data_IF_330728550830
#
_entry.id   IF_330728550830
#
_cell.length_a   1.000
_cell.length_b   1.000
_cell.length_c   1.000
_cell.angle_alpha   90.00
_cell.angle_beta   90.00
_cell.angle_gamma   90.00
#
_symmetry.space_group_name_H-M   'P 1'
#
loop_
_entity.id
_entity.type
_entity.pdbx_description
1 polymer ?
#
# COMPACT_ATOMS: atom_id res chain seq x y z
N UNK A 1 21.26 -39.68 -3.99
CA UNK A 1 20.51 -38.39 -4.69
C UNK A 1 19.98 -38.18 -5.71
N UNK A 2 19.00 -37.22 -5.95
CA UNK A 2 18.03 -36.91 -6.86
C UNK A 2 18.70 -36.71 -8.06
N UNK A 3 18.07 -37.39 -9.06
CA UNK A 3 17.95 -36.88 -10.37
C UNK A 3 17.29 -35.39 -11.05
N UNK A 4 18.11 -35.02 -11.68
CA UNK A 4 17.37 -33.38 -12.19
C UNK A 4 15.89 -33.63 -12.53
N UNK A 5 15.40 -34.44 -13.01
CA UNK A 5 13.97 -34.73 -13.23
C UNK A 5 13.35 -34.71 -11.67
N UNK A 6 14.00 -35.57 -10.71
CA UNK A 6 13.23 -35.77 -9.65
C UNK A 6 13.33 -34.39 -8.59
N UNK A 7 14.65 -33.13 -8.78
CA UNK A 7 14.76 -32.05 -7.95
C UNK A 7 13.34 -31.24 -8.75
N UNK A 8 13.39 -31.21 -9.97
CA UNK A 8 12.38 -30.32 -10.23
C UNK A 8 10.87 -30.77 -10.16
N UNK A 9 10.51 -32.06 -10.27
CA UNK A 9 9.37 -32.81 -9.71
C UNK A 9 9.34 -32.32 -8.10
N UNK A 10 9.72 -32.43 -7.12
CA UNK A 10 9.64 -32.18 -6.07
C UNK A 10 9.25 -30.59 -5.61
N UNK A 11 9.92 -29.16 -6.60
CA UNK A 11 9.88 -28.39 -6.25
C UNK A 11 8.89 -27.75 -7.02
N UNK A 12 7.92 -28.38 -7.72
CA UNK A 12 6.87 -28.21 -8.91
C UNK A 12 5.99 -28.56 -7.83
N UNK A 13 6.00 -29.41 -7.19
CA UNK A 13 4.73 -30.13 -6.29
C UNK A 13 5.22 -28.96 -5.04
N UNK A 14 6.09 -28.75 -4.25
CA UNK A 14 6.08 -27.58 -3.41
C UNK A 14 5.38 -26.39 -3.73
N UNK A 15 6.03 -25.86 -4.82
CA UNK A 15 5.12 -24.57 -5.53
C UNK A 15 3.30 -24.85 -5.86
N UNK A 16 3.21 -25.88 -6.01
CA UNK A 16 1.92 -26.03 -5.94
C UNK A 16 1.34 -26.39 -4.72
N UNK A 17 1.92 -26.95 -3.88
CA UNK A 17 1.43 -26.73 -2.26
C UNK A 17 1.15 -25.30 -1.40
N UNK A 18 2.09 -24.45 -1.96
CA UNK A 18 2.03 -23.27 -1.29
C UNK A 18 1.37 -22.37 -2.04
N UNK A 19 1.23 -22.25 -3.02
CA UNK A 19 0.06 -21.87 -4.26
C UNK A 19 -1.58 -22.32 -3.44
N UNK A 20 -1.51 -23.47 -3.54
CA UNK A 20 -2.78 -23.86 -2.73
C UNK A 20 -3.30 -23.85 -1.20
N UNK A 21 -2.56 -23.24 -0.45
CA UNK A 21 -1.91 -22.86 1.47
C UNK A 21 -2.43 -21.62 1.15
N UNK A 22 -1.53 -20.73 0.29
CA UNK A 22 -2.08 -18.91 0.08
C UNK A 22 -3.18 -18.68 -0.73
N UNK A 23 -4.04 -19.47 -1.85
CA UNK A 23 -5.12 -19.32 -2.14
C UNK A 23 -6.30 -19.14 -0.96
N UNK A 24 -6.25 -20.98 -0.49
CA UNK A 24 -7.13 -21.07 0.26
C UNK A 24 -7.74 -20.22 1.45
N UNK A 25 -6.05 -19.65 2.24
CA UNK A 25 -5.84 -18.73 3.27
C UNK A 25 -7.12 -17.75 3.07
N UNK A 26 -6.24 -16.86 1.72
CA UNK A 26 -7.02 -15.96 0.77
C UNK A 26 -8.71 -15.78 0.62
N UNK A 27 -9.03 -17.25 0.11
CA UNK A 27 -10.32 -17.87 -0.24
C UNK A 27 -11.15 -17.74 1.36
N UNK A 28 -10.73 -18.33 2.35
CA UNK A 28 -11.34 -18.32 3.45
C UNK A 28 -10.93 -17.06 4.41
N UNK A 29 -10.98 -16.11 4.28
CA UNK A 29 -10.40 -15.14 4.74
C UNK A 29 -9.82 -15.29 6.48
N UNK A 30 -10.07 -16.97 6.65
CA UNK A 30 -9.27 -16.53 7.95
C UNK A 30 -8.27 -17.76 8.15
N UNK A 31 -6.95 -17.29 8.22
CA UNK A 31 -5.90 -17.74 8.82
C UNK A 31 -5.85 -18.88 9.76
N UNK A 32 -6.33 -18.24 11.17
CA UNK A 32 -6.25 -19.21 12.02
C UNK A 32 -7.72 -20.10 12.17
N UNK A 33 -8.93 -19.59 11.03
CA UNK A 33 -9.76 -21.26 11.10
C UNK A 33 -9.72 -22.33 10.03
N UNK A 34 -8.73 -22.22 9.44
CA UNK A 34 -8.50 -23.37 8.49
C UNK A 34 -7.37 -23.98 8.60
N UNK A 35 -7.88 -24.94 9.23
CA UNK A 35 -6.77 -26.02 9.88
C UNK A 35 -6.12 -26.75 8.62
N UNK A 36 -7.11 -27.26 7.60
CA UNK A 36 -6.46 -27.60 6.63
C UNK A 36 -5.86 -27.34 5.35
N UNK A 37 -5.60 -25.35 5.39
CA UNK A 37 -4.65 -24.55 4.87
C UNK A 37 -3.31 -24.47 5.70
N UNK A 38 -3.34 -24.51 7.19
CA UNK A 38 -2.72 -24.44 7.87
C UNK A 38 -1.57 -26.10 8.03
N UNK A 39 -2.00 -26.82 7.71
CA UNK A 39 -1.75 -28.41 7.47
C UNK A 39 -0.81 -28.36 6.02
N UNK A 40 -1.38 -27.62 4.88
CA UNK A 40 -0.84 -27.24 3.46
C UNK A 40 0.59 -26.51 3.57
N UNK A 41 -0.08 -25.54 4.23
CA UNK A 41 1.57 -24.33 4.46
C UNK A 41 2.31 -25.07 5.46
N UNK A 42 2.33 -25.84 6.14
CA UNK A 42 3.49 -26.62 7.10
C UNK A 42 3.94 -27.66 5.87
N UNK A 43 3.40 -28.18 5.38
CA UNK A 43 3.83 -29.19 4.61
C UNK A 43 5.28 -28.58 3.53
N UNK A 44 3.99 -27.50 2.67
CA UNK A 44 5.23 -26.40 1.68
C UNK A 44 6.32 -26.05 2.74
N UNK A 45 6.03 -25.28 4.16
CA UNK A 45 7.61 -25.01 4.85
C UNK A 45 8.19 -26.00 4.93
N UNK A 46 7.97 -27.45 5.06
CA UNK A 46 8.96 -28.86 5.32
C UNK A 46 9.86 -29.23 4.12
N UNK A 47 8.80 -28.65 3.26
CA UNK A 47 9.26 -29.26 1.82
C UNK A 47 10.62 -28.05 1.19
N UNK A 48 10.42 -26.65 1.62
CA UNK A 48 10.99 -25.49 0.72
C UNK A 48 12.21 -25.75 2.08
N UNK A 49 12.03 -25.81 3.21
CA UNK A 49 13.42 -25.80 3.94
C UNK A 49 14.35 -27.29 4.01
N UNK A 50 13.54 -28.36 3.49
CA UNK A 50 14.44 -29.14 3.34
C UNK A 50 15.11 -29.02 1.87
N UNK A 51 14.57 -28.46 0.54
CA UNK A 51 15.68 -27.98 -1.22
C UNK A 51 16.53 -26.93 -0.10
N UNK A 52 16.04 -26.39 0.54
CA UNK A 52 17.15 -24.87 0.97
C UNK A 52 18.56 -25.53 1.56
N UNK A 53 18.28 -26.54 2.81
CA UNK A 53 19.13 -27.32 3.06
C UNK A 53 19.83 -28.40 2.27
N UNK A 54 19.26 -28.18 1.16
CA UNK A 54 19.79 -29.35 0.31
C UNK A 54 20.87 -28.20 -0.61
N UNK A 55 20.53 -27.34 -1.57
CA UNK A 55 21.34 -26.75 -1.94
C UNK A 55 22.53 -25.69 -0.70
N UNK A 56 22.12 -25.54 -0.09
CA UNK A 56 23.23 -24.97 1.08
C UNK A 56 24.61 -26.11 1.23
N UNK A 57 24.09 -27.35 1.09
CA UNK A 57 24.96 -28.24 1.71
C UNK A 57 25.62 -28.28 -0.03
N UNK A 58 25.09 -28.70 -0.98
CA UNK A 58 25.62 -28.35 -2.64
C UNK A 58 26.48 -27.28 -2.91
N UNK A 59 26.28 -25.91 -1.87
CA UNK A 59 27.19 -25.08 -1.80
C UNK A 59 28.65 -25.05 -0.94
N UNK A 60 28.53 -25.99 0.37
CA UNK A 60 29.46 -26.14 0.76
C UNK A 60 30.21 -27.34 0.43
N UNK A 61 29.88 -28.20 0.26
CA UNK A 61 30.62 -29.66 -0.23
C UNK A 61 31.01 -29.40 -1.78
N UNK A 62 31.17 -28.69 -2.43
CA UNK A 62 32.05 -27.99 -3.89
C UNK A 62 31.96 -29.20 -4.97
N UNK A 63 30.20 -30.19 -4.42
CA UNK A 63 29.86 -30.70 -5.85
C UNK A 63 29.40 -30.00 -6.74
N UNK A 64 29.01 -31.56 -8.12
CA UNK A 64 28.05 -30.36 -8.92
C UNK A 64 26.78 -29.78 -8.44
N UNK A 65 26.51 -28.47 -8.89
CA UNK A 65 25.54 -27.78 -8.29
C UNK A 65 24.13 -28.22 -8.99
N UNK A 66 23.42 -28.61 -8.35
CA UNK A 66 21.98 -28.37 -9.22
C UNK A 66 21.97 -26.72 -9.91
N UNK A 67 21.18 -26.74 -10.98
CA UNK A 67 20.30 -25.75 -12.18
C UNK A 67 19.69 -24.52 -11.32
N UNK A 68 19.92 -23.33 -12.26
CA UNK A 68 19.52 -22.27 -11.39
C UNK A 68 18.36 -21.74 -11.65
N UNK A 69 17.20 -23.01 -12.28
CA UNK A 69 16.06 -22.80 -12.64
C UNK A 69 15.46 -23.37 -11.47
N UNK A 70 16.16 -24.42 -11.03
CA UNK A 70 15.58 -25.35 -9.38
C UNK A 70 15.75 -24.62 -8.48
N UNK A 71 17.04 -24.02 -8.58
CA UNK A 71 17.92 -22.87 -7.32
C UNK A 71 16.76 -22.02 -6.85
N UNK A 72 16.56 -21.15 -8.30
CA UNK A 72 15.52 -20.08 -8.06
C UNK A 72 14.51 -20.19 -7.99
N UNK A 73 13.60 -21.28 -8.11
CA UNK A 73 12.25 -21.73 -7.09
C UNK A 73 12.59 -21.79 -5.70
N UNK A 74 13.68 -22.83 -5.34
CA UNK A 74 13.88 -22.33 -3.60
C UNK A 74 13.86 -21.37 -3.22
N UNK A 75 14.69 -20.30 -3.67
CA UNK A 75 14.74 -18.65 -2.80
C UNK A 75 13.79 -18.19 -3.32
N UNK A 76 12.83 -18.64 -4.55
CA UNK A 76 11.63 -17.63 -4.57
C UNK A 76 10.50 -17.97 -3.35
N UNK A 77 10.83 -19.78 -3.22
CA UNK A 77 9.21 -20.37 -2.47
C UNK A 77 9.91 -19.47 -0.74
N UNK A 78 11.05 -19.94 -0.52
CA UNK A 78 12.12 -19.84 0.88
C UNK A 78 11.42 -18.41 1.52
N UNK A 79 11.80 -17.82 0.46
CA UNK A 79 12.35 -16.37 0.60
C UNK A 79 10.89 -15.68 0.78
N UNK A 80 9.73 -15.53 -0.36
CA UNK A 80 8.55 -15.43 0.04
C UNK A 80 7.74 -15.85 1.15
N UNK A 81 8.12 -17.26 1.84
CA UNK A 81 7.45 -17.59 3.21
C UNK A 81 8.12 -17.37 4.50
N UNK A 82 9.43 -16.74 4.32
CA UNK A 82 9.95 -15.80 5.00
C UNK A 82 9.90 -14.35 5.85
N UNK A 83 9.09 -14.21 4.60
CA UNK A 83 8.77 -12.66 4.39
C UNK A 83 7.43 -12.39 5.33
N UNK A 84 6.58 -13.54 4.61
CA UNK A 84 5.26 -13.62 5.08
C UNK A 84 4.92 -14.00 6.37
N UNK A 85 5.83 -14.74 6.79
CA UNK A 85 6.19 -15.05 8.52
C UNK A 85 6.83 -13.60 9.02
N UNK A 86 7.61 -13.49 8.42
CA UNK A 86 8.06 -12.05 9.10
C UNK A 86 7.77 -10.80 9.23
N UNK A 87 6.22 -11.17 8.51
CA UNK A 87 4.73 -9.77 8.52
C UNK A 87 4.02 -9.71 9.08
N UNK A 88 4.07 -11.19 10.15
CA UNK A 88 3.02 -11.94 11.39
C UNK A 88 3.02 -10.93 12.17
N UNK A 89 1.73 -10.42 13.04
CA UNK A 89 1.99 -9.46 14.16
C UNK A 89 2.63 -10.65 15.30
N UNK A 90 3.70 -10.01 16.00
CA UNK A 90 4.56 -10.68 17.25
C UNK A 90 3.72 -11.73 17.69
N UNK A 91 2.69 -11.80 18.41
CA UNK A 91 1.91 -12.66 19.01
C UNK A 91 1.56 -13.88 18.63
N UNK A 92 1.12 -13.55 16.81
CA UNK A 92 1.01 -14.43 16.10
C UNK A 92 2.31 -15.61 15.54
N UNK A 93 3.22 -14.59 15.01
CA UNK A 93 4.82 -15.39 15.06
C UNK A 93 5.38 -16.75 16.34
N UNK A 94 5.31 -15.63 17.51
CA UNK A 94 5.65 -16.83 18.85
C UNK A 94 4.79 -17.95 18.78
N UNK A 95 3.16 -18.18 18.06
CA UNK A 95 3.10 -19.39 17.92
C UNK A 95 2.82 -20.59 16.86
N UNK A 96 3.19 -19.59 16.38
CA UNK A 96 4.16 -20.26 14.89
C UNK A 96 5.18 -20.93 14.72
N UNK A 97 6.28 -19.99 15.63
CA UNK A 97 7.45 -20.62 16.43
C UNK A 97 7.41 -21.95 17.09
N UNK A 98 6.36 -21.86 18.20
CA UNK A 98 6.01 -23.13 18.52
C UNK A 98 5.48 -24.63 17.60
N UNK A 99 5.45 -24.25 16.53
CA UNK A 99 4.86 -24.87 15.68
C UNK A 99 6.23 -25.13 14.92
N UNK A 100 7.37 -24.55 15.00
CA UNK A 100 8.52 -25.00 14.05
C UNK A 100 8.65 -23.97 13.02
N UNK A 101 8.14 -23.15 12.50
CA UNK A 101 8.37 -22.03 11.65
C UNK A 101 9.04 -20.83 11.93
N UNK A 102 9.76 -20.83 11.02
CA UNK A 102 11.15 -19.18 11.09
C UNK A 102 10.75 -18.90 9.93
N UNK A 103 11.13 -17.75 10.39
CA UNK A 103 10.95 -16.82 9.34
C UNK A 103 11.73 -15.01 9.31
N UNK A 104 12.04 -14.21 8.89
CA UNK A 104 12.54 -12.98 9.12
C UNK A 104 12.47 -12.18 7.63
N UNK A 105 11.86 -11.16 7.94
CA UNK A 105 12.12 -10.00 6.76
C UNK A 105 13.28 -9.85 6.54
N UNK A 106 14.51 -9.79 7.00
CA UNK A 106 16.29 -9.87 6.68
C UNK A 106 16.14 -11.07 5.76
N UNK A 107 16.07 -12.60 6.56
CA UNK A 107 16.04 -13.88 5.26
C UNK A 107 15.29 -13.76 4.43
N UNK A 108 14.12 -13.49 4.54
CA UNK A 108 13.35 -13.38 2.77
C UNK A 108 14.11 -12.45 2.43
N UNK A 109 14.35 -11.39 2.24
CA UNK A 109 15.04 -10.63 0.95
C UNK A 109 16.33 -10.90 0.64
N UNK A 110 16.90 -11.96 1.44
CA UNK A 110 18.43 -11.99 1.36
C UNK A 110 18.32 -13.17 0.42
N UNK A 111 17.66 -14.12 0.68
CA UNK A 111 16.84 -15.05 -0.33
C UNK A 111 16.56 -14.66 -1.63
N UNK A 112 15.25 -14.15 -2.01
CA UNK A 112 14.98 -13.26 -2.91
C UNK A 112 16.51 -12.63 -4.18
N UNK A 113 17.56 -11.71 -2.81
CA UNK A 113 18.00 -11.38 -3.52
C UNK A 113 19.29 -12.21 -4.45
N UNK A 114 19.70 -13.46 -3.75
CA UNK A 114 20.24 -14.51 -3.70
C UNK A 114 20.23 -15.06 -5.43
N UNK A 115 18.84 -14.94 -5.74
CA UNK A 115 18.02 -15.77 -7.16
C UNK A 115 19.07 -14.88 -8.13
N UNK A 116 18.80 -13.60 -8.01
CA UNK A 116 19.72 -12.64 -9.37
C UNK A 116 20.74 -12.11 -9.24
N UNK A 117 21.04 -12.71 -7.77
CA UNK A 117 22.94 -11.74 -7.28
C UNK A 117 23.08 -10.66 -7.25
N UNK A 118 21.56 -9.94 -6.55
CA UNK A 118 22.20 -8.96 -6.12
C UNK A 118 22.65 -8.50 -4.76
N UNK A 119 23.95 -7.47 -4.94
CA UNK A 119 24.79 -7.15 -4.03
C UNK A 119 24.34 -6.07 -3.41
N UNK A 120 24.17 -5.77 -2.02
CA UNK A 120 23.76 -4.72 -0.95
C UNK A 120 25.14 -3.71 -1.49
N UNK A 121 25.82 -3.96 -2.32
CA UNK A 121 26.96 -2.41 -2.89
C UNK A 121 26.07 -1.40 -3.74
N UNK A 122 26.05 -0.19 -2.89
CA UNK A 122 25.22 0.88 -4.11
C UNK A 122 26.26 0.62 -5.38
N UNK A 123 27.68 0.47 -5.42
CA UNK A 123 28.82 0.69 -6.51
C UNK A 123 28.00 -0.43 -7.85
N UNK A 124 27.76 -1.25 -6.96
CA UNK A 124 27.28 -2.19 -8.21
C UNK A 124 25.86 -2.39 -8.72
N UNK A 125 25.73 -1.38 -9.62
CA UNK A 125 24.12 -1.50 -10.09
C UNK A 125 23.58 -2.45 -10.99
N UNK A 126 24.56 -3.66 -11.31
CA UNK A 126 23.98 -4.54 -11.73
C UNK A 126 23.57 -5.67 -11.12
N UNK A 127 23.00 -6.66 -11.28
CA UNK A 127 22.64 -7.85 -10.73
C UNK A 127 24.16 -8.92 -11.22
N UNK A 128 24.95 -9.70 -10.30
CA UNK A 128 25.68 -10.68 -11.08
C UNK A 128 25.10 -11.98 -12.03
N UNK A 129 24.61 -12.17 -12.06
CA UNK A 129 23.73 -13.12 -12.82
C UNK A 129 23.15 -12.43 -13.87
N UNK A 130 23.54 -12.69 -15.54
CA UNK A 130 22.34 -12.66 -16.40
C UNK A 130 21.98 -13.05 -16.74
N UNK A 131 20.70 -12.56 -18.03
CA UNK A 131 20.01 -13.32 -18.68
C UNK A 131 20.34 -15.13 -18.59
N UNK A 132 21.43 -15.22 -19.17
CA UNK A 132 22.12 -16.62 -19.34
C UNK A 132 22.40 -17.67 -18.12
N UNK A 133 22.82 -16.76 -16.74
CA UNK A 133 23.00 -17.56 -16.23
C UNK A 133 22.03 -17.07 -14.88
N UNK A 134 21.07 -16.52 -14.91
CA UNK A 134 19.73 -16.58 -13.92
C UNK A 134 18.94 -17.67 -14.08
N UNK A 135 18.24 -18.11 -13.23
CA UNK A 135 16.82 -19.19 -12.93
C UNK A 135 15.83 -18.20 -13.97
N UNK A 136 14.96 -19.25 -14.35
CA UNK A 136 13.62 -18.41 -15.18
C UNK A 136 12.91 -18.09 -14.00
N UNK A 137 12.94 -18.35 -12.72
CA UNK A 137 12.35 -17.65 -11.75
C UNK A 137 12.67 -16.40 -10.85
N UNK A 138 14.03 -15.67 -11.41
CA UNK A 138 14.97 -14.75 -10.53
C UNK A 138 13.95 -13.27 -10.49
N UNK A 139 13.18 -13.10 -12.40
CA UNK A 139 12.30 -12.04 -11.99
C UNK A 139 11.30 -12.40 -11.14
N UNK A 140 10.57 -13.11 -10.82
CA UNK A 140 9.55 -13.23 -10.15
C UNK A 140 9.89 -13.22 -8.27
N UNK A 141 11.56 -13.27 -8.49
CA UNK A 141 11.87 -13.07 -7.10
C UNK A 141 12.15 -11.33 -6.53
N UNK A 142 12.78 -10.84 -7.84
CA UNK A 142 12.76 -9.68 -8.15
C UNK A 142 11.59 -8.92 -7.97
N UNK A 143 10.21 -9.24 -8.41
CA UNK A 143 9.15 -8.34 -8.71
C UNK A 143 8.42 -8.74 -6.91
N UNK A 144 8.93 -10.33 -6.42
CA UNK A 144 8.27 -10.48 -4.84
C UNK A 144 9.15 -9.05 -3.98
N UNK A 145 10.77 -8.56 -4.10
CA UNK A 145 11.22 -7.45 -3.27
C UNK A 145 10.71 -6.09 -4.06
N UNK A 146 10.36 -5.76 -5.47
CA UNK A 146 9.44 -4.79 -5.66
C UNK A 146 8.23 -4.50 -4.52
N UNK A 147 7.57 -5.77 -4.87
CA UNK A 147 6.31 -5.82 -3.91
C UNK A 147 6.56 -5.22 -2.38
N UNK A 148 7.46 -6.19 -1.89
CA UNK A 148 7.94 -5.50 -0.42
C UNK A 148 7.99 -3.85 -0.72
N UNK A 149 8.86 -3.25 -1.22
CA UNK A 149 9.43 -2.50 -1.12
C UNK A 149 8.18 -1.30 -1.38
N UNK A 150 7.63 -1.51 -2.37
CA UNK A 150 7.06 -0.27 -2.90
C UNK A 150 5.28 -0.62 -3.07
N UNK A 151 4.76 -1.57 -2.58
CA UNK A 151 3.74 -1.86 -2.50
C UNK A 151 3.34 -1.99 -0.95
N UNK A 152 3.84 -2.83 -0.14
CA UNK A 152 3.72 -3.62 1.02
C UNK A 152 3.26 -2.36 2.03
N UNK A 153 5.13 -1.87 1.89
CA UNK A 153 5.25 -0.74 2.70
C UNK A 153 4.68 0.72 2.39
N UNK A 154 3.76 0.51 1.52
CA UNK A 154 2.66 2.20 2.03
C UNK A 154 1.37 1.74 2.29
N UNK A 155 1.25 0.55 2.22
CA UNK A 155 0.10 0.06 3.49
C UNK A 155 0.22 0.01 4.79
N UNK A 156 1.34 -0.72 5.31
CA UNK A 156 1.80 -1.25 6.72
C UNK A 156 3.05 -0.92 6.84
N UNK A 157 3.55 -0.28 7.90
CA UNK A 157 4.49 0.10 8.73
C UNK A 157 5.67 -1.25 8.49
N UNK A 158 6.31 -1.70 7.29
CA UNK A 158 7.61 -2.88 7.53
C UNK A 158 9.13 -2.29 7.49
N UNK A 159 9.94 -2.79 7.99
CA UNK A 159 11.23 -2.75 8.30
C UNK A 159 11.96 -2.75 7.08
N UNK A 160 13.23 -2.34 6.98
CA UNK A 160 13.59 -2.41 5.75
C UNK A 160 13.75 -2.19 4.44
N UNK A 161 13.22 -0.88 4.57
CA UNK A 161 12.48 -0.68 3.20
C UNK A 161 13.65 0.06 3.10
N UNK A 162 13.57 -0.39 1.69
CA UNK A 162 15.18 0.19 0.75
C UNK A 162 14.70 0.30 -0.93
N UNK A 163 14.16 2.03 -1.23
CA UNK A 163 13.77 2.86 -1.98
C UNK A 163 15.27 2.63 -3.39
N UNK A 164 16.16 2.88 -2.90
CA UNK A 164 17.31 3.34 -3.86
C UNK A 164 17.13 1.53 -4.58
N UNK A 165 17.30 0.74 -3.96
CA UNK A 165 17.56 -1.07 -4.22
C UNK A 165 16.12 -1.24 -5.61
N UNK A 166 15.09 -0.62 -5.00
CA UNK A 166 13.80 -1.35 -5.66
C UNK A 166 14.46 -0.05 -7.52
N UNK A 167 14.64 1.11 -7.08
CA UNK A 167 14.96 1.91 -8.21
C UNK A 167 16.20 0.71 -8.92
N UNK A 168 17.00 0.47 -8.80
CA UNK A 168 18.12 -0.38 -9.10
C UNK A 168 18.10 -1.50 -10.27
N UNK A 169 16.76 -2.39 -9.25
CA UNK A 169 15.89 -3.36 -10.09
C UNK A 169 15.32 -2.70 -10.99
N UNK A 170 14.68 -2.42 -10.38
CA UNK A 170 13.35 -1.41 -11.76
C UNK A 170 14.53 -0.91 -13.16
N UNK A 171 15.85 -0.28 -12.95
CA UNK A 171 16.11 0.06 -14.36
C UNK A 171 17.10 -0.68 -14.78
N UNK A 172 17.41 -1.81 -14.00
CA UNK A 172 18.06 -3.53 -15.00
C UNK A 172 16.68 -4.16 -15.72
N UNK A 173 15.62 -4.12 -14.93
CA UNK A 173 14.66 -5.10 -15.52
C UNK A 173 14.06 -3.73 -17.05
N UNK A 174 13.27 -3.04 -16.46
CA UNK A 174 13.20 -1.76 -17.64
C UNK A 174 13.82 -1.94 -19.07
N UNK A 175 15.35 -1.81 -18.70
CA UNK A 175 16.50 -2.18 -20.16
C UNK A 175 16.61 -3.04 -20.59
N UNK A 176 15.73 -4.20 -20.19
CA UNK A 176 15.21 -5.49 -20.55
C UNK A 176 14.54 -5.79 -21.13
N UNK A 177 13.19 -5.36 -20.48
CA UNK A 177 11.74 -5.27 -20.80
C UNK A 177 11.08 -3.94 -21.09
N UNK A 178 11.60 -3.05 -21.69
CA UNK A 178 10.90 -1.67 -22.17
C UNK A 178 9.59 -1.62 -21.69
N UNK A 179 8.82 -2.44 -22.21
CA UNK A 179 7.06 -2.62 -21.99
C UNK A 179 6.79 -3.85 -21.09
N UNK A 180 7.38 -4.14 -20.60
CA UNK A 180 6.97 -5.25 -19.49
C UNK A 180 6.52 -4.96 -17.99
N UNK A 181 4.99 -4.87 -18.55
CA UNK A 181 3.93 -4.33 -17.55
C UNK A 181 3.66 -4.40 -16.34
N UNK A 182 4.38 -5.39 -15.64
CA UNK A 182 4.51 -5.49 -13.86
C UNK A 182 5.84 -4.43 -13.49
N UNK A 183 6.60 -4.71 -14.28
CA UNK A 183 7.82 -3.31 -13.93
C UNK A 183 7.90 -1.97 -14.29
N UNK A 184 6.51 -1.63 -15.50
CA UNK A 184 6.19 -0.88 -15.81
C UNK A 184 4.92 -0.04 -14.71
N UNK A 185 4.72 -0.95 -13.85
CA UNK A 185 3.80 -0.79 -13.03
C UNK A 185 4.69 -0.24 -12.00
N UNK A 186 5.20 -1.35 -11.17
CA UNK A 186 6.12 -0.97 -10.09
C UNK A 186 6.86 0.17 -10.14
N UNK A 187 7.00 0.99 -11.58
CA UNK A 187 7.89 2.16 -11.92
C UNK A 187 6.81 3.44 -11.14
N UNK A 188 5.73 2.97 -11.62
CA UNK A 188 4.58 3.77 -11.07
C UNK A 188 4.47 3.85 -9.83
N UNK A 189 4.97 2.75 -8.96
CA UNK A 189 4.99 2.78 -7.66
C UNK A 189 6.07 3.62 -7.17
N UNK A 190 7.12 3.29 -7.83
CA UNK A 190 8.31 4.31 -7.18
C UNK A 190 7.88 5.53 -7.64
N UNK A 191 7.90 6.05 -8.48
CA UNK A 191 7.08 7.71 -8.73
C UNK A 191 6.49 8.24 -7.74
N UNK A 192 5.05 7.17 -7.14
CA UNK A 192 4.09 7.33 -6.12
C UNK A 192 4.95 7.47 -4.69
N UNK A 193 5.55 6.88 -4.40
CA UNK A 193 6.47 7.06 -3.37
C UNK A 193 7.07 8.43 -3.13
N UNK A 194 7.72 8.45 -4.39
CA UNK A 194 8.62 9.41 -4.65
C UNK A 194 8.01 11.04 -4.50
N UNK A 195 6.58 10.76 -4.35
CA UNK A 195 5.75 11.96 -4.42
C UNK A 195 5.71 13.09 -6.34
N UNK A 196 6.33 11.77 -7.35
CA UNK A 196 6.43 12.40 -8.50
C UNK A 196 5.17 12.13 -9.29
N UNK A 197 4.08 12.37 -9.35
CA UNK A 197 2.92 12.19 -9.58
C UNK A 197 2.35 11.67 -10.87
N UNK A 198 2.84 13.29 -11.61
CA UNK A 198 2.26 13.19 -12.71
C UNK A 198 3.38 11.88 -13.69
N UNK A 199 4.41 11.86 -13.06
CA UNK A 199 5.44 10.53 -13.70
C UNK A 199 4.79 9.16 -13.32
N UNK A 200 4.03 9.00 -12.30
CA UNK A 200 3.73 8.36 -11.44
C UNK A 200 2.32 7.48 -12.90
N UNK A 201 1.44 8.68 -13.17
CA UNK A 201 0.28 8.29 -13.73
C UNK A 201 0.99 8.01 -15.47
N UNK A 202 1.76 8.64 -15.50
CA UNK A 202 2.42 8.25 -17.11
C UNK A 202 2.93 6.67 -17.04
N UNK A 203 3.42 6.46 -16.02
CA UNK A 203 3.83 4.80 -16.07
C UNK A 203 2.53 4.24 -15.93
N UNK A 204 1.97 4.21 -15.09
CA UNK A 204 0.25 3.55 -15.39
C UNK A 204 -0.46 3.67 -16.10
N UNK A 205 -0.43 4.65 -16.91
CA UNK A 205 -1.10 4.52 -18.22
C UNK A 205 0.14 4.20 -19.21
N UNK A 206 0.50 3.68 -19.41
CA UNK A 206 1.63 2.73 -20.18
C UNK A 206 1.33 1.10 -19.87
N UNK A 207 1.68 1.03 -18.45
CA UNK A 207 1.43 0.22 -18.09
C UNK A 207 -0.37 -0.73 -18.34
N UNK A 208 -1.14 -0.32 -18.52
CA UNK A 208 -2.38 -0.29 -18.47
C UNK A 208 -3.05 -0.41 -20.05
N UNK A 209 -1.99 0.18 -21.10
CA UNK A 209 -2.41 0.33 -22.49
C UNK A 209 -1.41 -0.70 -23.57
N UNK A 210 -0.19 -1.09 -22.88
CA UNK A 210 0.74 -2.11 -23.38
C UNK A 210 0.17 -3.41 -23.16
N UNK A 211 -1.21 -3.68 -22.79
CA UNK A 211 -1.87 -5.42 -22.84
C UNK A 211 -3.02 -5.11 -22.51
N UNK A 212 -4.17 -6.21 -23.53
CA UNK A 212 -5.20 -6.10 -23.05
C UNK A 212 -5.78 -7.19 -22.52
N UNK A 213 -5.01 -8.20 -22.66
CA UNK A 213 -5.36 -9.34 -21.53
C UNK A 213 -6.09 -9.77 -20.51
N UNK A 214 -4.90 -8.99 -19.39
CA UNK A 214 -5.10 -9.13 -17.91
C UNK A 214 -5.73 -7.83 -17.40
N UNK A 215 -7.02 -7.94 -17.53
CA UNK A 215 -7.89 -6.78 -17.20
C UNK A 215 -7.53 -6.09 -15.54
N UNK A 216 -7.24 -7.99 -15.01
CA UNK A 216 -7.20 -7.10 -13.49
C UNK A 216 -6.34 -6.01 -13.19
N UNK A 217 -4.67 -6.17 -14.26
CA UNK A 217 -4.08 -5.42 -13.88
C UNK A 217 -4.42 -3.96 -14.34
N UNK A 218 -5.03 -3.87 -15.34
CA UNK A 218 -5.72 -2.60 -15.97
C UNK A 218 -6.54 -2.24 -14.39
N UNK A 219 -7.06 -3.02 -13.89
CA UNK A 219 -8.35 -2.61 -12.89
C UNK A 219 -6.94 -2.12 -11.60
N UNK A 220 -5.77 -2.24 -11.45
CA UNK A 220 -4.54 -2.01 -10.18
C UNK A 220 -4.33 -0.89 -10.58
N UNK A 221 -3.96 -0.30 -12.26
CA UNK A 221 -3.49 0.74 -12.91
C UNK A 221 -4.44 1.85 -12.43
N UNK A 222 -5.78 1.79 -13.02
CA UNK A 222 -6.94 2.62 -12.52
C UNK A 222 -6.64 2.92 -11.22
N UNK A 223 -7.00 1.92 -10.22
CA UNK A 223 -6.63 2.33 -8.82
C UNK A 223 -5.40 3.43 -8.22
N UNK A 224 -4.29 2.79 -8.75
CA UNK A 224 -3.24 3.42 -8.20
C UNK A 224 -3.43 5.35 -9.08
N UNK A 225 -3.90 5.14 -10.36
CA UNK A 225 -4.04 6.46 -11.08
C UNK A 225 -4.83 7.70 -10.29
N UNK A 226 -6.35 6.77 -9.51
CA UNK A 226 -7.05 7.51 -8.62
C UNK A 226 -6.34 7.88 -7.86
N UNK A 227 -5.37 7.04 -7.06
CA UNK A 227 -5.24 7.83 -6.01
C UNK A 227 -3.72 8.82 -6.49
N UNK A 228 -3.31 8.95 -7.21
CA UNK A 228 -2.37 9.62 -7.94
C UNK A 228 -3.01 10.73 -8.11
N UNK A 229 -4.04 10.78 -8.40
CA UNK A 229 -5.18 12.43 -9.08
C UNK A 229 -5.71 12.75 -8.04
N UNK A 230 -6.09 12.08 -6.75
CA UNK A 230 -6.74 12.15 -5.71
C UNK A 230 -5.27 13.33 -4.59
N UNK A 231 -3.95 12.05 -4.66
CA UNK A 231 -3.01 13.46 -4.14
C UNK A 231 -2.67 14.45 -5.00
N UNK A 232 -3.34 14.59 -6.17
CA UNK A 232 -3.04 16.18 -6.70
C UNK A 232 -4.32 17.08 -6.60
N UNK A 233 -5.24 16.72 -5.83
CA UNK A 233 -6.36 17.31 -5.68
C UNK A 233 -7.46 17.53 -7.28
N UNK A 234 -6.94 16.37 -7.75
CA UNK A 234 -7.80 16.50 -9.30
C UNK A 234 -9.03 15.29 -9.44
N UNK A 235 -9.94 16.15 -8.71
CA UNK A 235 -11.38 15.39 -8.38
C UNK A 235 -11.75 14.60 -9.75
N UNK A 236 -12.23 15.49 -10.76
CA UNK A 236 -12.70 14.80 -12.22
C UNK A 236 -11.58 13.81 -12.76
N UNK A 237 -10.38 13.74 -12.93
CA UNK A 237 -10.26 12.29 -12.91
C UNK A 237 -10.03 11.17 -12.14
N UNK A 238 -9.85 11.17 -11.26
CA UNK A 238 -10.28 10.78 -9.64
C UNK A 238 -11.62 9.81 -9.87
N UNK A 239 -12.81 10.91 -10.14
CA UNK A 239 -13.98 10.15 -10.46
C UNK A 239 -13.90 9.52 -12.11
N UNK A 240 -13.72 9.39 -12.74
CA UNK A 240 -13.21 9.34 -14.39
C UNK A 240 -12.76 7.69 -13.57
N UNK A 241 -11.33 7.73 -13.09
CA UNK A 241 -10.90 6.43 -12.65
C UNK A 241 -11.51 5.23 -11.66
N UNK A 242 -12.21 5.84 -10.82
CA UNK A 242 -13.25 4.82 -9.76
C UNK A 242 -14.39 4.72 -10.73
N UNK A 243 -15.00 5.34 -11.98
CA UNK A 243 -16.34 5.32 -12.35
C UNK A 243 -15.78 4.04 -13.06
N UNK A 244 -14.20 3.17 -13.98
CA UNK A 244 -13.66 2.34 -14.67
C UNK A 244 -13.89 1.08 -13.42
N UNK A 245 -13.98 1.54 -12.57
CA UNK A 245 -13.47 0.35 -11.13
C UNK A 245 -15.11 0.05 -11.21
N UNK A 246 -16.02 0.94 -10.36
CA UNK A 246 -17.02 0.58 -10.29
C UNK A 246 -17.82 0.05 -11.11
N UNK A 247 -17.69 0.04 -12.05
CA UNK A 247 -18.26 -0.72 -13.35
C UNK A 247 -17.83 -2.09 -13.55
N UNK A 248 -16.37 -2.42 -13.72
CA UNK A 248 -15.73 -3.70 -14.15
C UNK A 248 -15.74 -4.09 -13.36
N UNK A 249 -15.21 -4.11 -12.19
CA UNK A 249 -14.42 -4.58 -10.94
C UNK A 249 -15.67 -5.29 -10.04
N UNK A 250 -15.39 -6.28 -9.60
CA UNK A 250 -16.55 -6.88 -8.73
C UNK A 250 -15.88 -7.13 -7.10
N UNK A 251 -14.52 -6.72 -7.21
CA UNK A 251 -14.02 -7.17 -6.02
C UNK A 251 -14.61 -6.30 -4.75
N UNK A 252 -15.10 -5.06 -4.80
CA UNK A 252 -15.35 -4.07 -3.64
C UNK A 252 -16.26 -3.22 -4.64
N UNK A 253 -17.47 -3.59 -4.64
CA UNK A 253 -18.04 -2.61 -5.46
C UNK A 253 -18.62 -1.85 -4.49
N UNK A 254 -19.31 -1.56 -3.14
CA UNK A 254 -19.25 -0.67 -2.40
C UNK A 254 -17.86 0.31 -1.77
N UNK A 255 -16.96 -0.01 -1.68
CA UNK A 255 -16.06 1.07 -2.05
C UNK A 255 -15.64 1.86 -3.10
N UNK A 256 -16.03 1.44 -4.46
CA UNK A 256 -15.57 1.89 -5.33
C UNK A 256 -16.86 2.89 -5.88
N UNK A 257 -18.16 2.50 -5.61
CA UNK A 257 -19.56 3.73 -5.92
C UNK A 257 -19.12 4.62 -5.01
N UNK A 258 -18.43 4.50 -3.60
CA UNK A 258 -18.42 5.62 -2.99
C UNK A 258 -17.44 6.47 -3.27
N UNK A 259 -16.14 5.94 -3.32
CA UNK A 259 -14.70 6.32 -3.77
C UNK A 259 -15.08 7.43 -5.20
N UNK A 260 -15.74 6.84 -6.10
CA UNK A 260 -16.60 7.54 -7.06
C UNK A 260 -17.34 8.57 -7.18
N UNK A 261 -18.25 8.57 -6.14
CA UNK A 261 -19.64 9.28 -5.60
C UNK A 261 -18.50 10.71 -4.97
N UNK A 262 -17.60 10.31 -4.05
CA UNK A 262 -16.85 11.35 -3.05
C UNK A 262 -16.10 12.06 -4.16
N UNK A 263 -15.87 11.67 -4.78
CA UNK A 263 -14.62 12.35 -6.21
C UNK A 263 -15.57 13.63 -6.44
N UNK A 264 -16.90 12.76 -7.41
CA UNK A 264 -18.00 13.86 -8.02
C UNK A 264 -18.45 14.86 -6.92
N UNK A 265 -18.46 14.62 -5.96
CA UNK A 265 -19.08 15.29 -5.22
C UNK A 265 -18.22 16.86 -4.96
N UNK A 266 -17.04 16.49 -4.73
CA UNK A 266 -15.57 17.56 -4.78
C UNK A 266 -15.93 18.14 -5.67
N UNK A 267 -15.95 17.63 -7.02
CA UNK A 267 -16.07 18.88 -8.07
C UNK A 267 -17.19 19.62 -8.36
N UNK A 268 -17.77 20.04 -7.31
CA UNK A 268 -18.40 21.02 -6.46
C UNK A 268 -19.77 21.55 -7.29
N UNK A 269 -20.22 21.42 -8.69
CA UNK A 269 -21.01 21.48 -9.19
C UNK A 269 -22.79 21.05 -8.40
N UNK A 270 -23.62 21.83 -8.47
CA UNK A 270 -24.65 21.44 -7.92
C UNK A 270 -25.91 19.62 -8.43
N UNK A 271 -25.43 19.36 -9.83
CA UNK A 271 -25.77 18.47 -10.21
C UNK A 271 -24.95 17.59 -10.12
N UNK A 272 -23.44 17.83 -10.00
CA UNK A 272 -22.21 16.76 -9.83
C UNK A 272 -22.81 16.03 -7.99
N UNK A 273 -23.30 17.06 -7.31
CA UNK A 273 -23.36 16.89 -5.78
C UNK A 273 -24.45 16.13 -5.86
N UNK A 274 -25.65 16.27 -6.47
CA UNK A 274 -26.93 15.49 -6.41
C UNK A 274 -26.67 14.26 -6.88
N UNK A 275 -26.06 14.22 -8.00
CA UNK A 275 -25.54 12.83 -8.75
C UNK A 275 -24.56 11.62 -7.65
N UNK A 276 -24.02 12.10 -7.00
CA UNK A 276 -22.99 12.11 -5.88
C UNK A 276 -24.18 10.99 -4.83
N UNK A 277 -24.77 12.25 -4.11
CA UNK A 277 -26.03 11.33 -3.21
C UNK A 277 -26.98 9.98 -3.45
N UNK A 278 -26.97 10.36 -4.99
CA UNK A 278 -27.83 8.80 -5.20
C UNK A 278 -26.78 7.64 -5.40
N UNK A 279 -25.81 7.91 -5.93
CA UNK A 279 -24.77 6.67 -6.09
C UNK A 279 -24.56 6.56 -4.38
N UNK A 280 -24.28 7.44 -3.64
CA UNK A 280 -23.84 6.74 -2.08
C UNK A 280 -25.02 6.66 -1.41
N UNK A 281 -26.68 6.71 -1.80
CA UNK A 281 -28.05 5.95 -1.71
C UNK A 281 -27.52 4.15 -1.82
N UNK A 282 -27.10 3.84 -2.64
CA UNK A 282 -26.73 2.52 -3.06
C UNK A 282 -26.01 1.53 -1.99
N UNK A 283 -24.63 2.64 -1.93
CA UNK A 283 -23.45 1.54 -1.23
C UNK A 283 -23.80 0.95 -0.21
N UNK A 284 -24.65 1.21 0.63
CA UNK A 284 -24.66 0.35 1.81
C UNK A 284 -25.16 -1.17 1.55
N UNK A 285 -26.02 -1.23 -0.15
CA UNK A 285 -26.64 -2.45 -0.40
C UNK A 285 -25.67 -3.17 -1.45
N UNK A 286 -24.58 -2.56 -1.57
CA UNK A 286 -23.25 -3.05 -2.15
C UNK A 286 -22.33 -3.84 -1.38
N UNK A 287 -22.37 -3.71 0.60
CA UNK A 287 -21.49 -4.24 1.12
C UNK A 287 -21.38 -5.64 0.83
N UNK A 288 -20.16 -6.42 0.45
CA UNK A 288 -19.44 -7.50 0.71
C UNK A 288 -19.30 -8.36 1.83
N UNK A 289 -19.20 -9.22 1.96
CA UNK A 289 -18.33 -9.90 3.21
C UNK A 289 -17.87 -11.18 2.54
N UNK A 290 -16.30 -11.25 2.60
CA UNK A 290 -15.18 -12.09 2.66
C UNK A 290 -15.41 -13.05 3.67
N UNK A 291 -15.20 -14.27 3.46
CA UNK A 291 -15.20 -15.52 4.80
C UNK A 291 -16.15 -14.59 5.81
N UNK A 292 -17.15 -13.95 5.60
CA UNK A 292 -18.62 -13.76 6.97
C UNK A 292 -17.81 -12.30 7.47
N UNK A 293 -16.65 -11.63 6.69
CA UNK A 293 -16.27 -10.44 7.62
C UNK A 293 -16.59 -9.55 6.58
N UNK A 294 -16.10 -8.18 7.17
CA UNK A 294 -16.93 -7.12 6.57
C UNK A 294 -15.47 -6.36 5.86
N UNK A 295 -15.40 -5.79 5.16
CA UNK A 295 -13.95 -5.19 4.83
C UNK A 295 -14.35 -4.18 5.14
N UNK A 296 -12.85 -3.05 6.26
CA UNK A 296 -12.87 -1.95 7.48
C UNK A 296 -13.56 -0.94 6.21
N UNK A 297 -12.80 -0.75 5.31
CA UNK A 297 -13.08 0.23 4.51
C UNK A 297 -14.97 0.45 3.60
N UNK A 298 -15.08 -0.48 3.31
CA UNK A 298 -16.67 -1.09 3.21
C UNK A 298 -17.58 -0.28 4.01
N UNK A 299 -17.03 -0.87 5.18
CA UNK A 299 -17.93 -0.37 6.38
C UNK A 299 -18.03 0.95 6.39
N UNK A 300 -16.55 2.12 6.55
CA UNK A 300 -16.67 3.17 6.30
C UNK A 300 -17.46 3.53 5.04
N UNK A 301 -17.22 3.22 4.29
CA UNK A 301 -17.99 3.73 2.89
C UNK A 301 -19.29 3.93 3.28
N UNK A 302 -20.40 2.37 3.49
CA UNK A 302 -21.47 2.69 4.23
C UNK A 302 -21.96 3.35 5.07
N UNK A 303 -21.17 3.76 6.22
CA UNK A 303 -21.33 4.45 7.23
C UNK A 303 -21.73 5.91 6.69
N UNK A 304 -20.81 6.84 5.71
CA UNK A 304 -20.49 7.90 5.44
C UNK A 304 -21.27 8.05 4.25
N UNK A 305 -22.41 7.02 3.21
CA UNK A 305 -23.28 6.68 2.80
C UNK A 305 -24.32 7.23 3.18
N UNK A 306 -24.70 6.37 4.53
CA UNK A 306 -26.16 6.25 5.38
C UNK A 306 -25.95 7.97 5.96
N UNK A 307 -24.84 8.54 6.68
CA UNK A 307 -24.63 10.19 7.20
C UNK A 307 -25.29 11.02 5.68
N UNK A 308 -24.60 10.61 4.62
CA UNK A 308 -24.83 11.31 2.85
C UNK A 308 -26.40 11.64 3.19
N UNK A 309 -26.91 10.21 3.30
CA UNK A 309 -28.54 10.25 2.96
C UNK A 309 -29.31 10.53 4.20
N UNK A 310 -28.69 10.73 5.49
CA UNK A 310 -29.68 11.52 6.91
C UNK A 310 -29.41 12.87 6.48
N UNK A 311 -28.33 13.50 6.62
CA UNK A 311 -27.84 14.60 6.20
C UNK A 311 -28.49 15.72 5.24
N UNK A 312 -28.35 14.84 4.28
CA UNK A 312 -27.77 15.84 3.09
C UNK A 312 -26.78 16.06 2.32
N UNK A 313 -25.65 16.02 3.38
CA UNK A 313 -24.15 16.51 2.66
C UNK A 313 -23.25 15.36 3.38
N UNK A 314 -21.89 15.58 2.89
CA UNK A 314 -20.86 15.43 3.82
C UNK A 314 -19.93 16.32 3.74
N UNK A 315 -19.20 16.42 4.89
CA UNK A 315 -17.74 17.42 4.67
C UNK A 315 -16.43 16.90 4.20
N UNK A 316 -16.25 17.50 2.86
CA UNK A 316 -15.05 16.85 1.83
C UNK A 316 -14.79 15.69 1.67
N UNK A 317 -15.79 14.54 1.65
CA UNK A 317 -15.39 13.23 1.48
C UNK A 317 -14.39 12.51 0.69
N UNK A 318 -13.55 13.01 -0.38
CA UNK A 318 -12.68 12.65 -1.16
C UNK A 318 -11.30 13.22 -0.51
N UNK A 319 -11.44 14.25 0.63
CA UNK A 319 -10.39 14.65 0.92
C UNK A 319 -10.12 13.77 2.42
N UNK A 320 -11.65 13.22 2.93
CA UNK A 320 -11.37 12.33 4.50
C UNK A 320 -11.01 11.02 3.66
N UNK A 321 -11.32 10.56 2.37
CA UNK A 321 -10.51 9.23 2.14
C UNK A 321 -9.41 9.19 1.39
N UNK A 322 -8.59 10.42 1.07
CA UNK A 322 -7.35 10.72 0.84
C UNK A 322 -6.74 10.44 2.07
N UNK A 323 -7.31 10.57 3.26
CA UNK A 323 -6.85 10.45 3.97
C UNK A 323 -6.29 8.53 4.34
N UNK A 324 -7.71 7.85 4.48
CA UNK A 324 -8.01 6.71 4.85
C UNK A 324 -6.16 5.89 3.65
N UNK A 325 -6.07 6.68 2.29
CA UNK A 325 -6.01 6.10 1.38
C UNK A 325 -4.12 6.22 1.18
N UNK A 326 -4.01 6.82 2.32
CA UNK A 326 -2.81 7.74 2.39
C UNK A 326 -1.99 8.68 1.72
N UNK A 327 -3.08 9.62 0.80
CA UNK A 327 -2.99 10.25 -0.94
C UNK A 327 -1.86 11.55 -0.12
N UNK A 328 -2.37 11.83 1.43
CA UNK A 328 -1.37 12.75 1.47
C UNK A 328 0.14 12.95 1.92
N UNK A 329 0.28 11.57 2.13
CA UNK A 329 1.56 11.03 2.70
C UNK A 329 2.35 10.85 1.19
N UNK A 330 1.59 10.68 -0.25
CA UNK A 330 2.65 10.67 -1.28
C UNK A 330 1.98 11.95 -2.58
N UNK A 331 1.53 13.03 -1.59
CA UNK A 331 0.76 14.24 -2.61
C UNK A 331 2.47 15.06 -2.32
N UNK A 332 2.58 15.42 -3.18
CA UNK A 332 3.79 16.75 -3.54
C UNK A 332 3.45 17.91 -2.82
N UNK A 333 4.48 18.19 -2.38
CA UNK A 333 4.73 19.48 -1.32
C UNK A 333 3.94 20.88 -1.59
N UNK A 334 3.62 20.76 -3.57
CA UNK A 334 2.97 22.05 -4.01
C UNK A 334 1.88 22.04 -3.92
N UNK A 335 1.02 20.74 -4.33
CA UNK A 335 -0.17 20.36 -4.11
C UNK A 335 -0.77 20.70 -2.82
N UNK A 336 0.06 19.87 -1.82
CA UNK A 336 -1.12 20.34 -0.44
C UNK A 336 -0.48 21.64 -0.38
N UNK A 337 0.33 22.51 -0.05
CA UNK A 337 0.27 23.73 -0.10
C UNK A 337 -0.72 24.56 -0.50
N UNK A 338 -0.73 24.81 -2.52
CA UNK A 338 -1.42 25.25 -3.23
C UNK A 338 -3.25 25.05 -3.75
N UNK A 339 -3.31 23.70 -3.54
CA UNK A 339 -4.81 23.32 -3.52
C UNK A 339 -5.07 22.26 -2.48
N UNK A 340 -5.02 21.74 -1.37
CA UNK A 340 -5.47 21.38 -0.12
C UNK A 340 -5.56 22.10 0.93
N UNK A 341 -4.52 22.89 1.22
CA UNK A 341 -4.39 24.00 2.24
C UNK A 341 -5.21 24.97 2.44
N UNK A 342 -5.45 25.47 1.09
CA UNK A 342 -6.48 26.92 1.62
C UNK A 342 -7.74 26.37 1.22
N UNK A 343 -7.87 25.19 1.07
CA UNK A 343 -9.49 24.75 0.27
C UNK A 343 -9.93 24.42 2.22
N UNK A 344 -9.04 23.82 3.26
CA UNK A 344 -9.40 23.85 4.46
C UNK A 344 -9.45 25.12 5.49
N UNK A 345 -8.01 25.80 4.85
CA UNK A 345 -8.08 26.74 6.24
C UNK A 345 -9.38 28.22 5.90
N UNK A 346 -10.05 27.68 4.46
CA UNK A 346 -11.39 28.92 4.31
C UNK A 346 -12.50 28.02 4.66
N UNK A 347 -12.47 26.64 4.95
CA UNK A 347 -13.50 25.77 5.54
C UNK A 347 -13.66 25.85 7.55
N UNK A 348 -12.25 25.61 7.25
CA UNK A 348 -12.07 26.63 9.31
C UNK A 348 -12.83 27.79 9.55
N UNK A 349 -12.11 28.83 8.49
CA UNK A 349 -12.58 30.32 8.81
C UNK A 349 -13.79 30.00 8.86
N UNK A 350 -14.65 29.38 7.77
CA UNK A 350 -16.36 29.18 7.52
C UNK A 350 -17.01 28.99 8.97
N UNK A 351 -16.21 27.74 9.58
CA UNK A 351 -16.68 27.13 10.54
C UNK A 351 -16.39 27.60 11.83
N UNK A 352 -15.75 28.00 12.30
CA UNK A 352 -15.21 29.04 13.56
C UNK A 352 -16.03 30.20 13.26
N UNK A 353 -16.99 30.98 12.31
CA UNK A 353 -17.50 31.86 12.25
C UNK A 353 -19.24 31.44 12.86
N UNK A 354 -19.78 30.38 12.53
CA UNK A 354 -20.44 29.64 12.85
C UNK A 354 -21.11 29.69 14.84
N UNK A 355 -22.12 30.21 14.91
CA UNK A 355 -22.63 30.35 16.51
C UNK A 355 -22.71 28.71 17.07
N UNK A 356 -22.74 27.86 16.08
CA UNK A 356 -23.04 26.51 16.19
C UNK A 356 -23.11 25.66 15.29
N UNK A 357 -21.49 25.30 14.65
CA UNK A 357 -20.80 24.89 13.41
C UNK A 357 -21.56 23.00 13.84
N UNK A 358 -21.29 22.23 12.83
CA UNK A 358 -21.16 20.89 13.00
C UNK A 358 -20.12 20.31 13.44
N UNK A 359 -20.07 20.05 14.87
CA UNK A 359 -18.77 19.33 15.63
C UNK A 359 -18.21 18.80 14.57
N UNK A 360 -18.15 17.34 14.00
CA UNK A 360 -17.81 16.55 13.51
C UNK A 360 -17.17 17.14 12.20
N UNK A 361 -17.61 17.81 11.69
CA UNK A 361 -17.55 18.43 10.42
C UNK A 361 -15.73 19.31 10.59
N UNK A 362 -16.54 20.14 12.13
CA UNK A 362 -15.06 21.15 12.68
C UNK A 362 -13.77 20.46 13.09
N UNK A 363 -14.35 19.13 13.54
CA UNK A 363 -13.39 18.61 13.92
C UNK A 363 -12.53 17.49 12.78
N UNK A 364 -12.97 16.95 12.10
CA UNK A 364 -12.28 16.82 10.55
C UNK A 364 -11.63 18.02 9.70
N UNK A 365 -12.21 19.10 9.65
CA UNK A 365 -11.33 20.53 9.34
C UNK A 365 -10.03 20.45 9.90
N UNK A 366 -10.02 20.23 11.39
CA UNK A 366 -8.82 20.11 11.98
C UNK A 366 -7.55 19.15 12.09
N UNK A 367 -8.74 18.28 11.57
CA UNK A 367 -7.95 17.27 11.82
C UNK A 367 -6.87 17.12 10.24
N UNK A 368 -7.57 17.33 9.09
CA UNK A 368 -7.28 17.23 7.47
C UNK A 368 -5.78 18.59 7.41
N UNK A 369 -6.35 19.58 7.88
CA UNK A 369 -5.29 20.69 8.61
C UNK A 369 -4.25 20.32 8.48
N UNK A 370 -4.39 19.78 10.14
CA UNK A 370 -3.38 19.01 10.97
C UNK A 370 -2.63 18.17 10.48
N UNK A 371 -3.04 16.93 9.54
CA UNK A 371 -2.61 16.25 8.29
C UNK A 371 -1.69 16.99 7.09
N UNK A 372 -2.27 18.12 6.61
CA UNK A 372 -1.73 18.40 5.29
C UNK A 372 -0.75 19.17 5.92
N UNK A 373 0.04 20.21 7.11
CA UNK A 373 0.79 20.76 7.47
C UNK A 373 2.04 19.81 8.37
N UNK A 374 1.72 18.53 8.41
CA UNK A 374 2.52 17.44 9.27
C UNK A 374 3.39 16.85 8.33
N UNK A 375 2.62 16.92 7.23
CA UNK A 375 3.37 16.32 5.79
C UNK A 375 4.05 17.37 5.43
N UNK A 376 3.68 19.13 4.75
CA UNK A 376 4.57 19.70 4.77
C UNK A 376 5.88 20.46 5.26
N UNK A 377 5.47 20.50 6.68
CA UNK A 377 6.62 19.97 7.70
C UNK A 377 7.55 19.27 7.83
N UNK A 378 7.02 17.57 7.27
CA UNK A 378 8.23 16.79 7.63
C UNK A 378 7.53 15.64 6.44
N UNK A 379 7.84 16.28 5.11
CA UNK A 379 7.47 15.47 4.19
C UNK A 379 7.90 13.85 4.28
N UNK A 380 7.89 12.80 3.91
CA UNK A 380 8.36 11.28 3.63
C UNK A 380 9.83 11.15 3.31
N UNK A 381 10.22 10.44 3.89
CA UNK A 381 11.57 10.21 3.46
C UNK A 381 12.12 10.07 1.90
N UNK A 382 11.65 9.62 1.30
CA UNK A 382 11.51 8.98 0.27
C UNK A 382 10.81 10.43 -1.05
N UNK A 383 10.27 11.59 -0.68
CA UNK A 383 9.54 12.52 -1.14
C UNK A 383 10.38 13.16 -1.81
N UNK A 384 10.16 12.95 -3.48
CA UNK A 384 11.33 13.97 -3.90
C UNK A 384 11.14 15.51 -4.07
N UNK A 385 12.00 16.32 -3.37
CA UNK A 385 12.32 17.90 -3.18
C UNK A 385 12.70 18.88 -4.24
N UNK A 386 11.97 18.68 -5.17
CA UNK A 386 12.41 19.28 -5.98
C UNK A 386 12.53 21.37 -5.36
N UNK A 387 14.18 21.09 -5.37
CA UNK A 387 14.87 22.42 -5.28
C UNK A 387 14.17 23.21 -4.68
N UNK A 388 14.32 23.23 -2.87
CA UNK A 388 14.53 24.53 -2.55
C UNK A 388 13.48 25.54 -2.34
N UNK A 389 11.69 24.99 -2.46
CA UNK A 389 11.26 26.33 -2.65
C UNK A 389 10.33 25.33 -1.59
N UNK A 390 10.65 25.85 0.20
CA UNK A 390 10.07 26.39 1.46
C UNK A 390 8.81 26.91 1.20
N UNK A 391 7.49 26.07 0.57
CA UNK A 391 6.07 26.79 0.74
C UNK A 391 5.87 27.46 2.05
N UNK A 392 6.29 26.88 3.36
CA UNK A 392 5.72 27.53 4.70
C UNK A 392 7.43 27.17 5.57
N UNK A 393 7.94 27.64 6.73
CA UNK A 393 8.78 27.10 7.54
C UNK A 393 8.67 25.84 8.23
N UNK A 394 9.08 25.39 8.43
CA UNK A 394 9.33 23.28 9.12
C UNK A 394 8.25 24.00 10.22
N UNK A 395 9.20 24.92 11.03
CA UNK A 395 8.82 25.56 12.32
C UNK A 395 7.18 25.93 12.90
N UNK A 396 6.99 27.22 11.56
CA UNK A 396 5.52 27.24 11.56
C UNK A 396 4.48 26.06 10.73
N UNK A 397 4.75 25.36 10.23
CA UNK A 397 3.58 24.25 9.56
C UNK A 397 3.60 23.30 10.72
N UNK A 398 5.08 22.88 11.64
CA UNK A 398 4.40 21.75 12.61
C UNK A 398 3.77 22.51 14.00
N UNK A 399 3.92 24.13 13.93
CA UNK A 399 3.10 24.27 15.04
C UNK A 399 1.76 24.32 14.48
N UNK A 400 1.26 25.22 13.57
CA UNK A 400 0.39 25.07 13.39
C UNK A 400 -0.55 23.28 13.19
N UNK A 401 0.29 22.33 12.68
CA UNK A 401 -0.30 20.89 12.65
C UNK A 401 -0.23 20.48 14.01
N UNK A 402 0.35 21.02 14.83
CA UNK A 402 0.16 20.80 16.39
C UNK A 402 -0.73 21.23 17.23
N UNK A 403 -1.13 21.72 16.64
CA UNK A 403 -2.43 22.78 17.39
C UNK A 403 -3.84 22.23 16.75
N UNK A 404 -3.62 22.07 15.51
CA UNK A 404 -5.04 21.42 14.77
C UNK A 404 -5.14 20.23 15.41
N UNK A 405 -4.62 19.43 15.72
CA UNK A 405 -4.27 18.15 15.73
C UNK A 405 -4.46 17.79 17.16
N UNK A 406 -4.12 19.08 18.22
CA UNK A 406 -4.47 18.66 19.63
C UNK A 406 -5.61 19.80 19.82
N UNK A 407 -6.29 20.22 18.98
CA UNK A 407 -7.76 20.67 19.01
C UNK A 407 -8.93 19.22 18.99
N UNK A 408 -8.25 18.40 18.30
CA UNK A 408 -9.23 16.85 17.95
C UNK A 408 -8.88 16.04 18.84
N UNK A 409 -7.33 16.20 19.48
CA UNK A 409 -6.80 14.98 20.30
C UNK A 409 -7.91 15.33 21.55
N UNK A 410 -8.53 16.91 22.54
CA UNK A 410 -9.18 17.31 23.18
C UNK A 410 -10.40 17.24 23.04
N UNK A 411 -11.13 17.21 21.84
CA UNK A 411 -12.21 17.77 22.03
C UNK A 411 -13.19 16.92 20.84
N UNK A 412 -11.96 15.83 20.28
CA UNK A 412 -12.65 14.76 19.31
C UNK A 412 -13.94 13.93 19.82
N UNK A 413 -13.63 13.52 21.23
CA UNK A 413 -14.33 12.65 22.06
C UNK A 413 -16.02 13.32 21.91
N UNK A 414 -16.01 14.63 21.59
CA UNK A 414 -17.80 15.27 21.48
C UNK A 414 -18.03 15.32 20.20
N UNK A 415 -17.30 13.97 18.76
CA UNK A 415 -17.99 14.19 17.94
C UNK A 415 -19.21 13.14 18.00
N UNK A 416 -20.41 13.11 17.05
CA UNK A 416 -21.26 12.26 17.06
C UNK A 416 -21.28 10.33 16.22
N UNK A 417 -20.19 11.06 15.70
CA UNK A 417 -20.16 9.82 14.24
C UNK A 417 -18.90 9.17 13.77
N UNK A 418 -17.94 10.39 13.54
CA UNK A 418 -16.13 10.10 13.10
C UNK A 418 -15.34 10.12 14.33
N UNK A 419 -15.94 9.13 15.20
CA UNK A 419 -15.22 9.14 16.74
C UNK A 419 -14.12 8.52 16.43
N UNK A 420 -13.21 7.87 15.20
CA UNK A 420 -11.96 6.86 14.75
C UNK A 420 -11.36 8.57 14.43
N UNK A 421 -11.79 9.29 14.24
CA UNK A 421 -10.58 10.65 14.28
C UNK A 421 -9.78 11.17 15.11
N UNK A 422 -10.08 10.79 16.62
CA UNK A 422 -9.84 11.14 18.06
C UNK A 422 -8.63 9.87 17.91
N UNK A 423 -8.30 8.69 17.41
CA UNK A 423 -7.53 7.54 17.53
C UNK A 423 -6.17 7.98 16.32
N UNK A 424 -6.51 8.39 15.12
CA UNK A 424 -5.96 8.84 14.17
C UNK A 424 -5.08 9.79 14.25
N UNK A 425 -5.93 10.86 14.98
CA UNK A 425 -5.10 11.79 15.06
C UNK A 425 -4.14 11.93 16.49
N UNK A 426 -3.89 10.83 17.36
CA UNK A 426 -3.17 10.34 18.31
C UNK A 426 -1.82 9.73 17.75
N UNK A 427 -2.08 9.29 16.66
CA UNK A 427 -1.12 8.58 15.82
C UNK A 427 -0.74 9.71 15.14
N UNK A 428 -0.99 10.35 14.44
CA UNK A 428 -0.78 11.97 13.27
C UNK A 428 0.44 12.81 14.89
N UNK A 429 -0.24 13.07 15.49
CA UNK A 429 0.51 13.85 16.78
C UNK A 429 1.66 12.98 17.35
N UNK A 430 1.35 11.75 17.42
CA UNK A 430 2.89 10.87 17.87
C UNK A 430 4.10 10.89 16.62
N UNK A 431 3.57 10.70 15.16
CA UNK A 431 4.46 10.99 14.35
C UNK A 431 5.18 12.13 14.15
N UNK A 432 4.12 13.51 14.16
CA UNK A 432 5.07 14.61 14.34
C UNK A 432 6.09 14.63 15.50
N UNK A 433 5.35 14.35 16.46
CA UNK A 433 6.86 14.42 17.87
C UNK A 433 8.06 13.85 17.73
N UNK A 434 7.59 12.42 17.04
CA UNK A 434 9.18 11.81 16.48
C UNK A 434 10.01 12.27 15.46
N UNK A 435 8.89 13.08 14.58
CA UNK A 435 9.67 14.15 13.76
C UNK A 435 10.19 15.46 14.06
N UNK A 436 9.89 15.68 15.10
CA UNK A 436 10.24 16.82 16.04
C UNK A 436 11.48 16.12 17.11
N UNK A 437 11.75 15.16 17.36
CA UNK A 437 12.49 14.84 18.52
C UNK A 437 12.39 14.50 20.01
N UNK A 438 10.57 15.08 20.16
CA UNK A 438 9.71 14.87 21.21
C UNK A 438 9.54 13.40 21.42
N UNK A 439 10.12 12.44 21.76
CA UNK A 439 9.88 11.08 22.04
C UNK A 439 9.16 10.80 23.36
N UNK A 440 9.47 11.47 24.17
CA UNK A 440 8.59 11.57 25.60
C UNK A 440 6.97 11.53 25.28
N UNK A 441 6.69 12.76 24.33
CA UNK A 441 5.13 13.22 24.09
C UNK A 441 4.64 11.93 23.17
N UNK A 442 5.61 11.58 22.39
CA UNK A 442 4.91 10.63 21.22
C UNK A 442 5.04 8.91 21.45
N UNK A 443 5.02 8.96 23.06
CA UNK A 443 4.71 7.56 23.73
C UNK A 443 3.28 7.46 24.76
N UNK A 444 2.98 9.13 24.87
CA UNK A 444 1.79 9.33 25.88
C UNK A 444 0.89 9.33 24.68
#
# INVERSE_FOLDING_TARGET
>A
SMTPLEKHAELSSSECTLVKAVLGIAYSGDFLGSLSEAFHLRAAYGEYRSLLKFIDWEDSNGGEKSDEDFRSGIYLGSGCISLILGLLPTRVLKVMEIFGYEGSVPVGLNLLSKSSGWSSDPSEPLPRRNVKTEGIRSPICDMSMLTYHLVISTFIPVPQVDINFSEKVLNYHLQRYPHGVFFLYFHGRLYSIQARTVKAIECFKEARDVQEEYVQLKHICYWDMALCYMSLCEWQQTYECFTVLANENNWSKALYHYARAAALYETGSPAAQEEAKEIMERVPSMSQRIAGKSIPLEKFASRKSRKMTQYGYLFHPAMEFAYLTHCYTTSPPRALFRRFLPIIEQELERLTSQVSPVFDDLCLAHFLHGVILRNLAYPEKHVYLASSRQYLSRERAASMAENSLMFVAKKGVLCEYDHYMLYFCHYELGRLYISMGRYAEARE
#
